data_IF_192127882717
#
_entry.id   IF_192127882717
#
_cell.length_a   1.000
_cell.length_b   1.000
_cell.length_c   1.000
_cell.angle_alpha   90.00
_cell.angle_beta   90.00
_cell.angle_gamma   90.00
#
_symmetry.space_group_name_H-M   'P 1'
#
loop_
_entity.id
_entity.type
_entity.pdbx_description
1 polymer ?
#
# COMPACT_ATOMS: atom_id res chain seq x y z
N UNK A 1 10.61 -0.12 -23.36
CA UNK A 1 10.17 -0.62 -22.30
C UNK A 1 10.63 -0.34 -20.63
N UNK A 2 9.89 0.78 -20.08
CA UNK A 2 11.27 0.96 -18.84
C UNK A 2 10.18 0.15 -17.96
N UNK A 3 11.26 0.02 -16.73
CA UNK A 3 11.22 -0.85 -15.61
C UNK A 3 11.90 -0.19 -14.78
N UNK A 4 10.63 -0.17 -13.29
CA UNK A 4 10.93 0.85 -12.11
C UNK A 4 11.39 -0.09 -10.90
N UNK A 5 12.69 0.22 -10.63
CA UNK A 5 13.02 -0.60 -8.76
C UNK A 5 12.07 0.35 -7.93
N UNK A 6 11.16 -0.35 -7.37
CA UNK A 6 10.45 0.33 -6.37
C UNK A 6 10.94 0.23 -5.25
N UNK A 7 11.19 -1.13 -4.99
CA UNK A 7 12.38 -1.93 -3.83
C UNK A 7 13.25 -0.51 -3.55
N UNK A 8 14.50 -0.34 -4.09
CA UNK A 8 15.28 0.42 -4.17
C UNK A 8 14.89 2.20 -3.43
N UNK A 9 14.30 2.43 -4.91
CA UNK A 9 13.45 3.87 -4.40
C UNK A 9 12.83 3.84 -2.74
N UNK A 10 11.96 2.79 -2.62
CA UNK A 10 11.82 3.01 -1.24
C UNK A 10 12.64 3.38 -0.15
N UNK A 11 13.63 2.52 -0.12
CA UNK A 11 14.81 2.61 0.88
C UNK A 11 15.40 3.46 0.80
N UNK A 12 15.75 4.85 -0.43
CA UNK A 12 16.26 5.87 -0.38
C UNK A 12 15.53 6.78 0.50
N UNK A 13 13.91 6.55 0.22
CA UNK A 13 12.43 7.61 0.68
C UNK A 13 12.21 7.67 2.23
N UNK A 14 12.32 9.05 3.04
CA UNK A 14 12.04 8.86 4.44
C UNK A 14 11.19 8.11 4.43
N UNK A 15 9.79 8.02 4.28
CA UNK A 15 8.80 7.23 4.33
C UNK A 15 8.96 5.98 4.15
N UNK A 16 9.90 5.54 3.53
CA UNK A 16 9.95 3.96 2.85
C UNK A 16 9.01 3.57 2.12
N UNK A 17 8.54 4.56 1.16
CA UNK A 17 7.81 4.13 0.48
C UNK A 17 7.72 4.91 -1.15
N UNK A 18 7.44 3.73 -2.06
CA UNK A 18 6.87 4.46 -3.09
C UNK A 18 6.17 4.10 -4.34
N UNK A 19 5.77 5.33 -5.17
CA UNK A 19 4.46 5.25 -5.87
C UNK A 19 5.44 5.27 -7.25
N UNK A 20 4.39 3.67 -8.19
CA UNK A 20 4.37 4.57 -9.16
C UNK A 20 3.31 4.48 -10.04
N UNK A 21 2.95 6.16 -10.35
CA UNK A 21 1.64 6.27 -10.37
C UNK A 21 2.00 6.95 -12.58
N UNK A 22 1.02 7.70 -12.10
CA UNK A 22 0.93 8.78 -13.93
C UNK A 22 2.04 9.12 -14.53
N UNK A 23 2.73 9.80 -13.48
CA UNK A 23 3.84 10.53 -13.86
C UNK A 23 4.70 9.58 -14.17
N UNK A 24 5.00 8.27 -13.77
CA UNK A 24 6.37 7.38 -14.39
C UNK A 24 5.50 6.38 -15.57
N UNK A 25 4.00 6.37 -15.50
CA UNK A 25 3.55 5.21 -16.54
C UNK A 25 2.97 5.72 -17.31
N UNK A 26 2.37 7.25 -17.43
CA UNK A 26 1.46 7.79 -18.29
C UNK A 26 0.32 7.18 -18.19
N UNK A 27 -0.23 6.12 -17.16
CA UNK A 27 -1.92 5.51 -17.04
C UNK A 27 -2.32 6.39 -16.08
N UNK A 28 -3.58 6.67 -16.54
CA UNK A 28 -4.49 6.96 -15.53
C UNK A 28 -5.28 6.05 -14.28
N UNK A 29 -5.31 4.98 -14.94
CA UNK A 29 -5.70 3.63 -14.95
C UNK A 29 -5.88 2.82 -13.17
N UNK A 30 -4.34 2.60 -13.65
CA UNK A 30 -3.90 1.88 -11.82
C UNK A 30 -2.51 2.48 -11.46
N UNK A 31 -1.87 2.10 -10.01
CA UNK A 31 -0.91 2.81 -9.76
C UNK A 31 -0.43 1.34 -8.57
N UNK A 32 1.01 1.81 -8.30
CA UNK A 32 1.02 0.62 -7.44
C UNK A 32 2.04 1.47 -6.01
N UNK A 33 1.86 0.86 -5.17
CA UNK A 33 3.03 1.81 -4.15
C UNK A 33 3.78 0.28 -3.34
N UNK A 34 5.13 0.67 -3.17
CA UNK A 34 6.02 -0.52 -2.46
C UNK A 34 5.99 0.23 -1.26
N UNK A 35 6.00 -0.22 0.21
CA UNK A 35 6.23 0.32 1.16
C UNK A 35 6.94 -0.63 2.21
N UNK A 36 7.49 -0.53 3.08
CA UNK A 36 8.25 -0.58 4.04
C UNK A 36 8.29 -0.30 5.62
N UNK A 37 8.07 -0.80 5.96
CA UNK A 37 7.39 -1.06 7.99
C UNK A 37 8.81 -1.19 8.61
N UNK A 38 8.96 -0.05 8.91
CA UNK A 38 10.81 -0.88 10.25
C UNK A 38 10.11 -1.44 11.18
N UNK A 39 11.11 -2.18 12.07
CA UNK A 39 10.66 -3.15 13.12
C UNK A 39 9.57 -2.12 14.44
N UNK A 40 8.13 -2.75 14.77
CA UNK A 40 7.95 -2.07 15.70
C UNK A 40 7.07 -0.86 15.16
N UNK A 41 7.69 -0.49 14.18
CA UNK A 41 6.82 1.23 13.38
C UNK A 41 5.34 0.82 13.39
N UNK A 42 4.43 2.08 13.86
CA UNK A 42 3.14 2.10 13.91
C UNK A 42 2.14 3.07 13.22
N UNK A 43 1.37 2.82 12.49
CA UNK A 43 0.81 4.14 11.92
C UNK A 43 0.76 4.89 11.03
N UNK A 44 1.35 3.48 10.14
CA UNK A 44 1.10 3.85 8.68
C UNK A 44 -0.19 3.97 8.02
N UNK A 45 -0.40 4.84 7.57
CA UNK A 45 -1.34 5.28 7.23
C UNK A 45 -1.68 5.00 5.48
N UNK A 46 -3.32 4.54 5.25
CA UNK A 46 -3.59 3.85 4.33
C UNK A 46 -5.35 4.40 3.68
N UNK A 47 -5.51 5.39 3.11
CA UNK A 47 -6.62 6.06 2.97
C UNK A 47 -6.61 6.25 1.20
N UNK A 48 -7.32 5.11 0.26
CA UNK A 48 -7.18 5.18 -1.05
C UNK A 48 -8.22 6.79 -1.66
N UNK A 49 -8.57 7.38 -0.70
CA UNK A 49 -9.16 8.93 -1.18
C UNK A 49 -10.64 8.89 -2.10
N UNK A 50 -11.48 9.75 -3.08
CA UNK A 50 -12.48 9.67 -3.28
C UNK A 50 -12.21 9.25 -4.78
N UNK A 51 -12.62 8.13 -5.31
CA UNK A 51 -12.55 7.93 -6.50
C UNK A 51 -11.57 6.40 -6.40
N UNK A 52 -11.05 6.26 -6.13
CA UNK A 52 -9.93 5.03 -5.92
C UNK A 52 -10.21 3.84 -4.98
N UNK A 53 -9.82 2.78 -5.37
CA UNK A 53 -9.94 1.65 -4.93
C UNK A 53 -8.46 1.01 -4.68
N UNK A 54 -7.79 0.70 -3.54
CA UNK A 54 -6.95 -0.16 -3.27
C UNK A 54 -6.68 -1.72 -2.87
N UNK A 55 -5.85 -2.27 -3.13
CA UNK A 55 -5.47 -3.72 -2.40
C UNK A 55 -4.06 -3.43 -1.67
N UNK A 56 -4.63 -4.14 -0.70
CA UNK A 56 -3.42 -4.25 0.36
C UNK A 56 -2.77 -5.55 0.20
N UNK A 57 -1.73 -5.76 0.30
CA UNK A 57 -0.72 -7.16 0.55
C UNK A 57 0.07 -7.26 0.90
N UNK A 58 0.14 -8.10 2.40
CA UNK A 58 1.37 -8.32 3.11
C UNK A 58 2.09 -9.09 2.16
N UNK A 59 3.32 -8.61 1.40
CA UNK A 59 3.73 -9.36 1.12
C UNK A 59 4.92 -10.23 1.53
N UNK A 60 5.67 -9.36 2.73
CA UNK A 60 6.69 -10.01 3.62
C UNK A 60 6.60 -9.37 5.17
N UNK A 61 5.70 -10.46 5.49
CA UNK A 61 6.22 -10.47 7.07
C UNK A 61 4.43 -9.83 7.16
N UNK A 62 3.79 -10.18 8.73
CA UNK A 62 2.68 -10.02 9.11
C UNK A 62 2.56 -8.67 9.05
N UNK A 63 1.03 -8.20 8.85
CA UNK A 63 0.89 -6.68 9.38
C UNK A 63 -0.72 -6.52 10.50
N UNK A 64 -0.20 -5.93 11.47
CA UNK A 64 -1.41 -5.69 12.11
C UNK A 64 -1.95 -3.95 11.53
N UNK A 65 -3.21 -4.76 11.65
CA UNK A 65 -4.50 -3.20 11.45
C UNK A 65 -5.42 -2.61 11.91
N UNK A 66 -5.18 -1.69 12.43
CA UNK A 66 -6.67 -0.89 12.51
C UNK A 66 -7.16 -0.09 12.12
N UNK A 67 -8.41 0.73 12.35
CA UNK A 67 -9.11 1.79 11.89
C UNK A 67 -10.61 0.85 11.51
N UNK A 68 -10.60 1.27 9.99
CA UNK A 68 -11.86 0.55 9.30
C UNK A 68 -11.84 -1.22 9.80
N UNK A 69 -10.75 -1.14 9.40
CA UNK A 69 -10.89 -2.89 9.73
C UNK A 69 -9.42 -2.84 10.89
N UNK A 70 -9.83 -3.98 11.45
CA UNK A 70 -8.77 -4.70 12.58
C UNK A 70 -8.86 -6.13 12.72
N UNK A 71 -7.43 -6.42 12.32
CA UNK A 71 -7.27 -7.68 12.77
C UNK A 71 -5.47 -7.45 12.26
N UNK A 72 -5.16 -9.21 12.32
CA UNK A 72 -3.75 -9.31 11.54
C UNK A 72 -3.99 -10.31 10.09
N UNK A 73 -3.23 -9.36 9.07
CA UNK A 73 -3.16 -9.93 7.83
C UNK A 73 -2.15 -10.63 7.99
N UNK A 74 -1.87 -12.13 7.36
CA UNK A 74 -0.61 -12.72 7.62
C UNK A 74 0.09 -12.36 5.97
N UNK A 75 0.88 -12.85 5.91
CA UNK A 75 2.14 -12.76 5.14
C UNK A 75 1.45 -13.58 3.84
N UNK A 76 1.43 -12.78 2.61
CA UNK A 76 0.73 -13.40 1.25
C UNK A 76 -0.93 -13.08 1.37
N UNK A 77 -1.97 -12.57 2.24
CA UNK A 77 -2.90 -12.36 2.19
C UNK A 77 -2.91 -10.41 1.68
N UNK A 78 -4.38 -10.03 1.42
CA UNK A 78 -4.38 -8.91 1.23
C UNK A 78 -6.13 -8.78 1.67
N UNK A 79 -6.31 -7.31 1.22
CA UNK A 79 -7.45 -6.85 1.71
C UNK A 79 -7.68 -5.78 0.77
N UNK A 80 -9.25 -5.36 0.64
CA UNK A 80 -9.42 -3.91 -0.47
C UNK A 80 -9.74 -3.06 0.81
N UNK A 81 -9.49 -2.25 0.44
CA UNK A 81 -9.93 -0.64 0.71
C UNK A 81 -10.52 0.39 -0.43
N UNK A 82 -11.51 1.01 -0.01
CA UNK A 82 -12.47 2.05 -0.88
C UNK A 82 -12.83 3.17 -0.59
N UNK A 83 -12.43 3.98 -1.19
CA UNK A 83 -12.61 6.03 -1.13
C UNK A 83 -12.45 6.28 0.30
N UNK A 84 -12.98 6.60 1.01
CA UNK A 84 -12.78 7.48 2.37
C UNK A 84 -12.43 6.78 3.47
N UNK A 85 -12.81 5.25 3.17
CA UNK A 85 -12.21 4.24 4.42
C UNK A 85 -10.38 4.29 4.61
N UNK A 86 -9.96 4.05 5.90
CA UNK A 86 -8.97 4.79 5.88
C UNK A 86 -8.80 3.58 7.22
N UNK A 87 -7.47 2.82 7.42
CA UNK A 87 -6.57 2.00 8.01
C UNK A 87 -5.08 2.21 8.62
N UNK A 88 -4.99 1.99 9.69
CA UNK A 88 -3.23 2.00 9.53
C UNK A 88 -2.59 0.39 10.12
N UNK A 89 -1.36 0.53 9.58
CA UNK A 89 -0.88 -0.39 9.50
C UNK A 89 0.60 -0.30 10.50
N UNK A 90 0.88 -1.46 10.82
CA UNK A 90 1.73 -1.58 11.91
C UNK A 90 2.60 -2.48 11.81
N UNK A 91 3.69 -2.82 12.16
CA UNK A 91 4.77 -3.78 12.41
C UNK A 91 5.05 -4.37 13.31
N UNK A 92 4.56 -5.50 13.91
CA UNK A 92 4.93 -5.98 15.45
C UNK A 92 6.10 -7.16 15.02
N UNK A 93 6.81 -7.12 14.56
CA UNK A 93 7.90 -7.81 14.15
C UNK A 93 9.44 -7.40 14.39
N UNK A 94 10.20 -7.96 14.53
CA UNK A 94 11.69 -7.85 14.73
C UNK A 94 12.43 -7.64 13.55
N UNK A 95 11.80 -7.75 12.29
CA UNK A 95 12.96 -7.26 11.19
C UNK A 95 11.22 -6.71 10.05
N UNK A 96 11.83 -5.59 9.08
CA UNK A 96 11.06 -5.18 8.75
C UNK A 96 10.00 -5.50 7.15
N UNK A 97 8.90 -4.85 7.21
CA UNK A 97 7.87 -5.76 6.71
C UNK A 97 7.59 -5.05 5.32
N UNK A 98 7.25 -5.64 4.60
CA UNK A 98 6.59 -5.00 3.11
C UNK A 98 5.30 -5.19 2.40
N UNK A 99 5.07 -3.80 2.36
CA UNK A 99 3.56 -4.47 1.61
C UNK A 99 3.44 -3.83 0.31
N UNK A 100 2.74 -4.17 -0.60
CA UNK A 100 1.93 -3.62 -1.60
C UNK A 100 0.83 -3.38 -1.66
N UNK A 101 0.74 -2.10 -2.34
CA UNK A 101 -0.47 -1.61 -2.74
C UNK A 101 -0.50 -1.71 -4.22
N UNK A 102 -1.96 -2.37 -4.38
CA UNK A 102 -2.43 -2.01 -5.74
C UNK A 102 -3.69 -1.34 -6.05
N UNK A 103 -3.31 0.17 -6.55
CA UNK A 103 -4.89 0.95 -6.51
C UNK A 103 -4.77 1.26 -8.21
N UNK A 104 -6.22 1.60 -7.87
CA UNK A 104 -6.93 2.15 -9.28
C UNK A 104 -8.26 2.92 -9.05
N UNK A 105 -8.60 3.54 -10.34
CA UNK A 105 -9.69 4.69 -10.35
C UNK A 105 -11.25 4.08 -10.58
N UNK A 106 -11.80 4.60 -9.76
CA UNK A 106 -13.31 4.30 -9.93
C UNK A 106 -13.57 5.07 -11.10
N UNK A 107 -14.61 4.58 -12.49
CA UNK A 107 -14.76 5.43 -12.96
C UNK A 107 -16.24 5.92 -12.93
N UNK A 108 -16.91 7.37 -13.39
CA UNK A 108 -17.54 8.31 -12.71
C UNK A 108 -19.09 7.45 -13.40
N UNK A 109 -18.65 5.84 -14.73
CA UNK A 109 -20.29 5.82 -15.24
C UNK A 109 -20.40 4.27 -14.21
N UNK A 110 -19.44 3.99 -13.27
CA UNK A 110 -19.69 2.88 -12.15
C UNK A 110 -19.53 1.30 -12.85
N UNK A 111 -18.60 0.74 -13.30
CA UNK A 111 -18.45 -0.37 -14.16
C UNK A 111 -17.17 -0.75 -13.51
#
# INVERSE_FOLDING_TARGET
MKIFDLKNKAAQSESRESLLGFRDTGSHACYMIYGVLKPREQRRQIRPGPGHEEIVLAMNGDLEVTGFYSGRIKEGSAFLMQGDQECFLENRGETDAVYIIAGGHLEANGH
#
